data_IF_560150251244
#
_entry.id   IF_560150251244
#
_cell.length_a   1.000
_cell.length_b   1.000
_cell.length_c   1.000
_cell.angle_alpha   90.00
_cell.angle_beta   90.00
_cell.angle_gamma   90.00
#
_symmetry.space_group_name_H-M   'P 1'
#
loop_
_entity.id
_entity.type
_entity.pdbx_description
1 polymer ?
#
# COMPACT_ATOMS: atom_id res chain seq x y z
N UNK A 1 4.28 0.75 -4.04
CA UNK A 1 3.44 2.18 -3.76
C UNK A 1 3.35 1.97 -1.98
N UNK A 2 3.25 2.78 -1.19
CA UNK A 2 2.46 2.66 -0.16
C UNK A 2 1.17 3.62 0.45
N UNK A 3 0.53 3.25 0.98
CA UNK A 3 0.06 4.56 2.07
C UNK A 3 0.56 4.81 2.77
N UNK A 4 0.25 6.06 3.60
CA UNK A 4 1.21 6.60 4.90
C UNK A 4 0.38 6.74 6.47
N UNK A 5 -0.80 6.78 6.37
CA UNK A 5 -1.25 6.67 7.80
C UNK A 5 -1.36 5.16 8.25
N UNK A 6 -0.78 4.61 9.05
CA UNK A 6 -0.99 3.32 9.43
C UNK A 6 -0.43 2.12 8.80
N UNK A 7 0.30 2.74 7.95
CA UNK A 7 1.18 1.87 6.94
C UNK A 7 2.73 2.12 7.09
N UNK A 8 2.91 3.70 6.84
CA UNK A 8 4.50 3.89 7.21
C UNK A 8 4.48 5.07 8.29
N UNK A 9 3.24 5.51 8.75
CA UNK A 9 3.35 6.54 9.94
C UNK A 9 2.51 5.99 10.75
N UNK A 10 2.36 6.14 12.01
CA UNK A 10 1.12 6.65 12.76
C UNK A 10 0.01 7.80 12.47
N UNK A 11 -1.06 8.02 12.33
CA UNK A 11 -1.54 8.58 11.75
C UNK A 11 -1.44 9.88 12.37
N UNK A 12 -1.57 10.67 10.80
CA UNK A 12 -0.90 12.19 11.21
C UNK A 12 0.55 12.35 11.29
N UNK A 13 1.27 11.49 12.00
CA UNK A 13 2.27 11.62 12.14
C UNK A 13 3.36 11.89 10.85
N UNK A 14 4.43 12.33 10.85
CA UNK A 14 5.67 12.97 10.03
C UNK A 14 6.82 12.22 10.13
N UNK A 15 7.13 11.31 10.70
CA UNK A 15 8.13 10.59 10.88
C UNK A 15 7.30 8.73 10.31
N UNK A 16 8.69 7.90 9.93
CA UNK A 16 8.22 6.61 9.67
C UNK A 16 8.93 6.37 11.08
N UNK A 17 7.59 5.10 11.26
CA UNK A 17 7.29 3.85 12.49
C UNK A 17 8.36 3.20 12.48
N UNK A 18 9.11 3.10 13.68
CA UNK A 18 10.12 2.50 13.92
C UNK A 18 10.03 1.20 13.28
N UNK A 19 9.00 0.19 13.91
CA UNK A 19 9.02 -1.02 13.56
C UNK A 19 9.54 -1.06 11.32
N UNK A 20 8.59 -0.60 10.93
CA UNK A 20 8.47 -0.55 9.68
C UNK A 20 10.21 -0.09 8.79
N UNK A 21 10.55 0.75 9.81
CA UNK A 21 11.79 1.72 9.02
C UNK A 21 13.08 0.66 8.25
N UNK A 22 13.50 -0.27 8.67
CA UNK A 22 14.32 -1.12 8.19
C UNK A 22 13.63 -1.64 7.06
N UNK A 23 12.70 -2.08 7.21
CA UNK A 23 12.02 -2.54 5.94
C UNK A 23 11.70 -1.75 4.84
N UNK A 24 11.05 -0.38 4.88
CA UNK A 24 11.20 0.50 3.96
C UNK A 24 12.81 1.00 3.29
N UNK A 25 13.89 0.69 4.00
CA UNK A 25 15.15 1.08 3.28
C UNK A 25 15.56 -0.10 2.71
N UNK A 26 14.96 -1.69 3.00
CA UNK A 26 15.54 -2.40 2.10
C UNK A 26 14.39 -2.70 0.98
N UNK A 27 13.04 -2.19 1.18
CA UNK A 27 12.67 -2.01 0.06
C UNK A 27 12.97 -0.89 -1.26
N UNK A 28 13.88 0.32 -0.39
CA UNK A 28 14.32 1.38 -1.81
C UNK A 28 15.75 0.47 -2.08
N UNK A 29 16.15 0.01 -1.33
CA UNK A 29 17.60 -0.59 -1.70
C UNK A 29 17.08 -1.89 -2.58
N UNK A 30 16.50 -2.24 -3.07
CA UNK A 30 15.89 -3.40 -3.64
C UNK A 30 14.98 -2.63 -5.46
N UNK A 31 14.47 -1.55 -5.25
CA UNK A 31 13.20 -1.60 -5.82
C UNK A 31 14.15 0.29 -6.62
N UNK A 32 15.25 0.64 -5.86
CA UNK A 32 15.45 2.42 -5.92
C UNK A 32 14.49 3.45 -5.52
N UNK A 33 15.16 4.13 -5.22
CA UNK A 33 14.28 5.37 -4.31
C UNK A 33 13.17 6.40 -5.69
N UNK A 34 13.62 5.66 -6.67
CA UNK A 34 12.47 6.60 -7.88
C UNK A 34 11.13 5.66 -7.85
N UNK A 35 11.38 4.19 -7.64
CA UNK A 35 10.50 3.40 -7.86
C UNK A 35 9.41 3.29 -6.16
N UNK A 36 9.76 3.75 -5.24
CA UNK A 36 9.13 4.27 -4.22
C UNK A 36 8.60 5.00 -4.08
N UNK A 37 7.31 4.92 -3.59
CA UNK A 37 6.49 6.41 -3.61
C UNK A 37 5.08 5.96 -2.76
N UNK A 38 4.88 7.11 -2.24
CA UNK A 38 3.30 7.35 -1.43
C UNK A 38 2.24 7.85 -1.93
N UNK A 39 1.16 7.24 -2.33
CA UNK A 39 -0.41 7.57 -2.70
C UNK A 39 -1.11 7.54 -0.75
N UNK A 40 -1.40 8.91 -0.38
CA UNK A 40 -2.04 9.35 0.52
C UNK A 40 -3.37 10.20 0.35
N UNK A 41 -4.42 9.63 0.85
CA UNK A 41 -5.91 10.35 0.93
C UNK A 41 -6.09 11.79 1.24
N UNK A 42 -4.29 11.72 2.36
CA UNK A 42 -3.83 13.06 3.26
C UNK A 42 -2.78 14.27 2.70
N UNK A 43 -2.03 13.69 1.95
CA UNK A 43 -1.20 14.62 1.53
C UNK A 43 -0.76 14.13 0.50
N UNK A 44 -0.56 15.04 -0.55
CA UNK A 44 -0.55 15.36 -2.44
C UNK A 44 -2.09 14.86 -2.78
N UNK A 45 -3.08 15.34 -1.79
CA UNK A 45 -4.42 15.30 -2.71
C UNK A 45 -5.04 16.67 -2.73
N UNK A 46 -5.33 17.19 -3.85
CA UNK A 46 -5.81 18.62 -4.57
C UNK A 46 -6.71 19.12 -3.45
N UNK A 47 -7.69 18.39 -3.24
CA UNK A 47 -8.55 18.43 -2.27
C UNK A 47 -8.45 19.02 -0.48
N UNK A 48 -7.28 18.60 0.06
CA UNK A 48 -6.55 18.65 1.02
C UNK A 48 -4.83 19.27 1.16
N UNK A 49 -4.34 19.22 -0.13
CA UNK A 49 -2.96 20.35 -0.38
C UNK A 49 -3.21 20.77 -1.27
N UNK A 50 -3.77 21.69 -1.63
CA UNK A 50 -3.70 22.24 -3.25
C UNK A 50 -2.57 22.58 -3.47
N UNK A 51 -1.49 23.14 -2.42
CA UNK A 51 -0.20 23.67 -3.50
C UNK A 51 0.67 22.43 -3.17
N UNK A 52 0.05 21.50 -2.60
CA UNK A 52 1.56 20.09 -2.83
C UNK A 52 2.03 20.54 -1.60
N UNK A 53 2.28 21.31 -0.55
CA UNK A 53 3.37 21.73 0.31
C UNK A 53 3.48 21.19 1.47
N UNK A 54 2.28 20.62 1.72
CA UNK A 54 2.49 19.02 2.79
C UNK A 54 2.83 17.90 2.22
N UNK A 55 3.13 17.41 0.97
CA UNK A 55 3.65 16.35 0.88
C UNK A 55 5.08 17.02 0.37
N UNK A 56 5.51 17.81 -0.16
CA UNK A 56 7.07 18.06 -0.10
C UNK A 56 7.58 18.29 1.44
N UNK A 57 6.61 18.46 2.55
CA UNK A 57 7.05 18.58 3.37
C UNK A 57 7.11 17.18 4.43
N UNK A 58 6.45 16.14 4.05
CA UNK A 58 6.65 14.71 3.86
C UNK A 58 7.82 14.08 3.51
N UNK A 59 7.79 14.85 2.07
CA UNK A 59 8.79 13.79 0.98
C UNK A 59 10.46 14.22 1.77
N UNK A 60 10.31 15.40 2.02
CA UNK A 60 11.21 15.42 2.95
C UNK A 60 12.06 14.99 3.86
N UNK A 61 10.68 15.04 4.92
CA UNK A 61 10.73 14.47 6.18
C UNK A 61 11.26 12.68 6.15
N UNK A 62 10.35 12.20 4.98
CA UNK A 62 10.39 10.67 5.01
C UNK A 62 11.51 9.94 3.89
N UNK A 63 11.77 10.76 3.00
CA UNK A 63 12.59 10.43 2.05
C UNK A 63 12.10 9.80 0.92
N UNK A 64 10.77 9.68 1.34
CA UNK A 64 10.52 8.78 -0.37
C UNK A 64 9.44 10.05 -1.02
N UNK A 65 8.91 10.08 -2.16
CA UNK A 65 8.20 10.93 -3.05
C UNK A 65 6.87 10.50 -2.88
N UNK A 66 5.98 11.53 -2.89
CA UNK A 66 4.43 11.56 -2.55
C UNK A 66 4.10 11.64 -4.21
N UNK A 67 2.82 10.82 -4.51
CA UNK A 67 2.29 10.98 -5.80
C UNK A 67 1.46 12.21 -5.26
N UNK A 68 1.47 13.20 -6.12
CA UNK A 68 -0.51 13.95 -6.18
C UNK A 68 -0.99 13.93 -7.30
N UNK A 69 -2.16 14.21 -6.59
CA UNK A 69 -3.54 13.68 -7.60
C UNK A 69 -4.87 14.43 -6.79
N UNK A 70 -5.78 14.17 -7.64
CA UNK A 70 -6.75 14.59 -7.66
C UNK A 70 -8.27 13.74 -7.45
N UNK A 71 -7.88 12.66 -6.85
CA UNK A 71 -9.46 12.10 -6.41
C UNK A 71 -8.64 11.13 -5.27
N UNK A 72 -9.57 10.98 -4.30
CA UNK A 72 -9.40 10.16 -3.51
C UNK A 72 -9.38 8.39 -3.58
N UNK A 73 -8.41 7.82 -3.05
CA UNK A 73 -8.80 6.26 -3.07
C UNK A 73 -9.93 5.58 -2.43
N UNK A 74 -10.88 4.53 -3.37
CA UNK A 74 -10.29 3.99 -4.01
C UNK A 74 -10.83 4.76 -5.85
N UNK A 75 -11.05 5.65 -5.99
CA UNK A 75 -11.43 6.54 -7.11
C UNK A 75 -10.48 7.01 -7.54
N UNK A 76 -10.46 7.65 -8.93
CA UNK A 76 -9.27 7.92 -9.38
C UNK A 76 -8.73 7.29 -10.68
N UNK A 77 -7.87 7.48 -11.43
CA UNK A 77 -6.98 6.84 -12.30
C UNK A 77 -5.83 6.87 -11.95
N UNK A 78 -4.79 5.96 -12.60
CA UNK A 78 -3.23 5.51 -12.29
C UNK A 78 -2.48 6.09 -13.09
N UNK A 79 -3.26 6.79 -14.15
CA UNK A 79 -1.90 7.18 -15.41
C UNK A 79 -0.76 8.16 -14.41
N UNK A 80 -1.52 9.00 -13.64
CA UNK A 80 -0.26 9.47 -12.91
C UNK A 80 0.80 8.68 -12.15
N UNK A 81 0.29 7.53 -11.95
CA UNK A 81 1.23 6.73 -12.03
C UNK A 81 2.38 5.68 -12.70
N UNK A 82 1.52 5.39 -13.66
CA UNK A 82 1.57 4.77 -14.94
C UNK A 82 3.03 6.12 -15.82
N UNK A 83 2.91 7.07 -15.41
CA UNK A 83 3.79 7.93 -16.22
C UNK A 83 4.58 8.31 -15.17
N UNK A 84 4.80 8.46 -13.72
CA UNK A 84 6.24 8.31 -12.79
C UNK A 84 7.09 6.78 -12.55
N UNK A 85 6.48 5.73 -12.49
CA UNK A 85 6.90 4.57 -12.53
C UNK A 85 7.30 4.07 -13.29
N UNK A 86 6.77 4.39 -15.20
CA UNK A 86 6.97 4.28 -16.48
C UNK A 86 6.53 2.44 -16.58
N UNK A 87 5.66 1.85 -15.46
CA UNK A 87 5.28 0.74 -15.83
C UNK A 87 3.63 0.51 -15.54
N UNK A 88 3.39 -0.44 -16.21
CA UNK A 88 2.13 -0.58 -16.54
C UNK A 88 1.83 -1.28 -14.55
N UNK A 89 0.23 -0.91 -14.66
CA UNK A 89 -0.39 -1.21 -12.62
C UNK A 89 0.11 -3.01 -12.54
N UNK A 90 0.00 -3.52 -13.57
CA UNK A 90 0.03 -5.07 -12.90
C UNK A 90 1.22 -5.28 -12.86
N UNK A 91 2.02 -4.57 -12.83
CA UNK A 91 4.02 -4.31 -12.42
C UNK A 91 4.09 -3.76 -11.46
N UNK A 92 3.32 -2.91 -11.10
CA UNK A 92 2.87 -2.45 -9.05
C UNK A 92 2.56 -3.01 -8.30
N UNK A 93 3.07 -2.73 -7.09
CA UNK A 93 2.50 -2.94 -6.06
C UNK A 93 1.86 -2.25 -5.25
N UNK A 94 0.38 -2.02 -4.68
CA UNK A 94 -0.27 -0.98 -3.46
C UNK A 94 0.09 -1.74 -2.16
N UNK A 95 0.72 -1.01 -1.25
CA UNK A 95 0.55 -1.25 0.00
C UNK A 95 -0.24 -0.51 1.10
N UNK A 96 -1.04 -1.13 2.17
CA UNK A 96 -2.26 -0.38 2.87
C UNK A 96 -2.69 -1.05 3.92
N UNK A 97 -3.24 -0.20 4.96
CA UNK A 97 -3.68 -0.72 6.23
C UNK A 97 -5.69 -1.11 6.02
N UNK A 98 -5.98 -0.46 4.53
CA UNK A 98 -7.24 -0.37 4.68
C UNK A 98 -7.95 -1.11 3.24
N UNK A 99 -8.92 -1.89 3.57
CA UNK A 99 -9.72 -2.86 2.29
C UNK A 99 -10.49 -1.53 1.35
N UNK A 100 -10.74 -0.50 1.88
CA UNK A 100 -12.05 -0.07 0.72
C UNK A 100 -10.91 1.06 0.29
N UNK A 101 -9.92 1.50 0.95
CA UNK A 101 -9.13 2.45 -0.22
C UNK A 101 -8.19 2.01 -0.85
N UNK A 102 -6.93 1.57 -0.24
CA UNK A 102 -6.11 0.50 -0.98
C UNK A 102 -5.63 -0.63 -1.60
N UNK A 103 -7.05 -1.97 -0.86
CA UNK A 103 -6.93 -2.88 -1.56
C UNK A 103 -7.54 -2.65 -2.42
N UNK A 104 -8.99 -1.97 -2.53
CA UNK A 104 -9.79 -1.72 -3.97
C UNK A 104 -8.99 -1.16 -4.95
N UNK A 105 -8.43 -0.05 -4.92
CA UNK A 105 -7.62 1.06 -5.27
C UNK A 105 -6.73 -0.05 -6.20
N UNK A 106 -5.85 -0.35 -5.97
CA UNK A 106 -5.24 -1.75 -6.28
C UNK A 106 -5.74 -2.63 -7.40
N UNK A 107 -6.63 -3.46 -6.31
CA UNK A 107 -7.38 -4.48 -7.25
C UNK A 107 -7.80 -3.81 -8.41
N UNK A 108 -8.75 -2.69 -8.62
CA UNK A 108 -9.35 -1.72 -10.20
C UNK A 108 -8.11 -1.43 -11.10
N UNK A 109 -7.24 -1.25 -10.54
CA UNK A 109 -6.06 -1.43 -11.67
C UNK A 109 -5.46 -2.58 -11.91
N UNK A 110 -5.64 -3.18 -11.21
CA UNK A 110 -4.94 -4.82 -11.83
C UNK A 110 -3.27 -4.83 -10.94
N UNK A 111 -3.57 -3.93 -9.83
CA UNK A 111 -1.45 -4.39 -9.30
C UNK A 111 -2.20 -5.15 -8.26
N UNK A 112 -0.64 -5.77 -7.82
CA UNK A 112 -0.66 -6.31 -6.69
C UNK A 112 -0.87 -5.81 -5.53
N UNK A 113 -1.52 -6.26 -3.94
CA UNK A 113 -1.73 -5.75 -3.32
C UNK A 113 -1.80 -6.46 -2.21
N UNK A 114 -1.04 -5.69 -1.09
CA UNK A 114 -0.42 -6.29 0.33
C UNK A 114 -1.00 -5.30 1.49
N UNK A 115 -2.74 -5.62 2.05
CA UNK A 115 -2.82 -5.47 3.31
C UNK A 115 -2.01 -5.47 4.37
N UNK A 116 -1.36 -4.60 5.35
CA UNK A 116 -1.26 -4.83 6.76
C UNK A 116 -2.00 -4.55 7.50
N UNK A 117 -1.30 -5.09 9.09
CA UNK A 117 -2.25 -4.47 10.17
C UNK A 117 -2.09 -3.14 10.24
N UNK A 118 -2.93 -2.52 10.77
CA UNK A 118 -2.46 -0.87 11.41
C UNK A 118 -1.79 -1.25 12.55
N UNK A 119 -0.88 0.02 12.81
CA UNK A 119 -0.23 0.27 14.06
C UNK A 119 -0.93 0.40 15.38
N UNK A 120 -2.13 1.10 14.71
CA UNK A 120 -2.52 1.89 16.38
C UNK A 120 -3.99 2.72 16.27
N UNK A 121 -4.51 2.36 16.42
CA UNK A 121 -6.12 3.14 16.41
C UNK A 121 -6.39 4.49 16.93
N UNK A 122 -5.42 5.19 18.01
CA UNK A 122 -5.16 6.10 18.82
C UNK A 122 -4.68 7.56 17.55
N UNK A 123 -5.71 7.99 17.65
CA UNK A 123 -5.55 9.59 16.59
C UNK A 123 -6.67 9.20 15.42
N UNK A 124 -7.46 8.00 15.40
CA UNK A 124 -8.08 7.64 13.83
C UNK A 124 -8.96 8.63 14.64
N UNK A 125 -9.81 9.06 13.27
CA UNK A 125 -11.50 9.78 13.38
C UNK A 125 -12.11 8.88 13.75
N UNK A 126 -13.63 8.83 15.01
CA UNK A 126 -14.45 8.37 14.98
C UNK A 126 -15.43 7.53 13.61
N UNK A 127 -15.16 8.18 12.38
CA UNK A 127 -15.45 8.07 11.10
C UNK A 127 -14.87 6.95 10.81
N UNK A 128 -13.34 7.23 10.61
CA UNK A 128 -12.22 6.21 10.03
C UNK A 128 -12.30 5.05 11.03
N UNK A 129 -12.75 4.80 11.78
CA UNK A 129 -12.56 3.56 12.87
C UNK A 129 -14.08 3.05 12.78
N UNK A 130 -14.95 3.64 12.25
CA UNK A 130 -16.27 3.14 11.94
C UNK A 130 -16.09 2.40 10.75
N UNK A 131 -15.61 2.64 9.57
CA UNK A 131 -15.27 2.50 8.51
C UNK A 131 -14.39 1.27 8.40
N UNK A 132 -13.85 1.61 8.84
CA UNK A 132 -12.58 0.19 9.47
C UNK A 132 -13.91 -0.81 9.53
N UNK A 133 -14.06 -0.54 10.60
CA UNK A 133 -15.07 -1.91 11.26
C UNK A 133 -16.11 -2.70 10.35
N UNK A 134 -16.64 -1.77 9.29
CA UNK A 134 -17.55 -2.11 8.25
C UNK A 134 -16.55 -3.16 7.36
N UNK A 135 -15.75 -2.37 6.99
CA UNK A 135 -15.19 -2.66 6.07
C UNK A 135 -14.22 -4.50 6.36
N UNK A 136 -14.34 -4.58 7.90
CA UNK A 136 -13.75 -5.64 8.51
C UNK A 136 -15.12 -6.80 8.51
N UNK A 137 -15.81 -6.55 8.82
CA UNK A 137 -17.35 -7.46 9.03
C UNK A 137 -17.32 -7.76 7.07
N UNK A 138 -17.17 -6.65 6.10
CA UNK A 138 -17.92 -7.22 4.95
C UNK A 138 -16.97 -8.46 4.81
N UNK A 139 -15.58 -7.79 4.73
CA UNK A 139 -14.81 -8.75 4.34
C UNK A 139 -14.96 -10.16 5.13
N UNK A 140 -14.72 -10.34 6.13
CA UNK A 140 -15.73 -11.91 7.26
C UNK A 140 -16.70 -12.40 6.40
N UNK A 141 -17.71 -11.40 5.82
CA UNK A 141 -19.22 -12.19 5.52
C UNK A 141 -18.74 -12.56 3.85
N UNK A 142 -17.53 -11.97 3.34
CA UNK A 142 -17.54 -12.59 1.58
C UNK A 142 -16.06 -13.49 1.87
N UNK A 143 -15.42 -13.78 2.70
CA UNK A 143 -14.43 -15.05 3.05
C UNK A 143 -15.59 -16.03 3.31
N UNK A 144 -15.52 -17.32 2.46
CA UNK A 144 -16.17 -18.51 2.77
C UNK A 144 -15.09 -18.99 3.51
N UNK A 145 -16.03 -19.96 4.47
CA UNK A 145 -15.70 -20.72 5.41
C UNK A 145 -14.55 -21.76 5.06
N UNK A 146 -13.13 -21.50 6.11
CA UNK A 146 -12.37 -22.70 5.64
C UNK A 146 -13.02 -24.00 5.11
N UNK A 147 -12.65 -24.71 4.18
CA UNK A 147 -13.27 -25.86 3.74
C UNK A 147 -14.06 -25.76 2.55
N UNK A 148 -13.78 -24.60 1.87
CA UNK A 148 -14.02 -24.62 0.66
C UNK A 148 -13.20 -24.66 -1.08
N UNK A 149 -12.61 -25.83 -1.56
CA UNK A 149 -11.63 -26.06 -2.12
C UNK A 149 -10.98 -25.12 -2.82
N UNK A 150 -9.45 -25.07 -2.12
CA UNK A 150 -8.32 -24.60 -2.25
C UNK A 150 -7.95 -23.84 -3.90
N UNK A 151 -8.54 -22.60 -4.77
CA UNK A 151 -8.10 -22.30 -5.69
C UNK A 151 -7.34 -22.95 -6.10
N UNK A 152 -7.91 -23.88 -7.37
CA UNK A 152 -6.58 -24.73 -8.23
C UNK A 152 -5.66 -23.35 -8.27
N UNK A 153 -4.50 -23.58 -7.99
CA UNK A 153 -3.23 -23.26 -8.42
C UNK A 153 -3.11 -22.79 -10.22
N UNK A 154 -4.15 -21.54 -10.69
CA UNK A 154 -3.08 -21.53 -12.13
C UNK A 154 -2.37 -22.07 -12.87
N UNK A 155 -2.84 -22.98 -13.58
CA UNK A 155 -1.30 -23.55 -14.40
C UNK A 155 -1.19 -22.59 -15.44
N UNK A 156 0.32 -22.99 -14.89
CA UNK A 156 1.82 -22.02 -15.76
C UNK A 156 1.73 -20.96 -15.95
N UNK A 157 1.51 -19.61 -15.08
CA UNK A 157 2.21 -18.85 -15.50
C UNK A 157 4.06 -18.36 -15.06
N UNK A 158 5.30 -19.00 -15.79
CA UNK A 158 6.44 -18.93 -15.35
C UNK A 158 6.50 -17.60 -14.90
N UNK A 159 7.67 -17.90 -13.37
CA UNK A 159 8.27 -16.74 -12.67
C UNK A 159 8.54 -15.52 -13.69
N UNK A 160 8.07 -14.52 -13.51
CA UNK A 160 8.26 -13.24 -14.38
C UNK A 160 10.03 -12.75 -14.45
N UNK A 161 10.46 -12.79 -15.55
CA UNK A 161 11.76 -13.00 -15.82
C UNK A 161 12.63 -12.01 -14.95
N UNK A 162 11.97 -10.99 -13.79
CA UNK A 162 13.15 -9.95 -13.57
C UNK A 162 12.77 -10.31 -11.78
N UNK A 163 13.05 -11.69 -11.39
CA UNK A 163 13.58 -12.12 -10.26
C UNK A 163 14.60 -12.59 -10.17
N UNK A 164 15.70 -11.63 -9.24
CA UNK A 164 17.30 -11.92 -9.14
C UNK A 164 17.39 -13.89 -9.27
N UNK A 165 18.12 -14.89 -9.98
CA UNK A 165 18.03 -16.16 -9.51
C UNK A 165 18.96 -15.82 -8.41
N UNK A 166 18.33 -16.64 -7.90
CA UNK A 166 19.05 -17.52 -5.98
C UNK A 166 17.78 -17.24 -4.78
N UNK A 167 16.80 -15.99 -5.21
CA UNK A 167 15.68 -15.54 -4.10
C UNK A 167 14.65 -16.15 -4.45
N UNK A 168 13.69 -17.23 -4.39
CA UNK A 168 12.26 -17.90 -3.81
C UNK A 168 11.35 -16.98 -3.33
N UNK A 169 10.82 -16.62 -3.77
CA UNK A 169 9.38 -15.98 -3.08
C UNK A 169 9.65 -16.20 -1.25
N UNK A 170 9.70 -17.76 -1.01
CA UNK A 170 9.75 -18.19 0.87
C UNK A 170 10.58 -17.33 1.01
N UNK A 171 11.66 -16.60 0.49
CA UNK A 171 12.09 -15.47 1.73
C UNK A 171 11.49 -14.60 2.06
N UNK A 172 10.14 -13.86 1.62
CA UNK A 172 9.21 -12.98 1.87
C UNK A 172 8.05 -13.63 2.99
N UNK A 173 7.78 -14.62 3.19
CA UNK A 173 6.88 -15.14 4.08
C UNK A 173 7.73 -14.96 5.46
N UNK A 174 7.21 -13.78 5.91
CA UNK A 174 7.22 -13.47 7.45
C UNK A 174 7.02 -14.65 8.33
N UNK A 175 7.68 -15.57 9.23
CA UNK A 175 7.90 -16.35 10.00
C UNK A 175 6.29 -16.14 10.85
N UNK A 176 5.49 -17.57 11.18
CA UNK A 176 4.39 -17.38 11.82
C UNK A 176 4.57 -17.21 13.38
N UNK A 177 4.00 -15.75 13.38
CA UNK A 177 4.24 -15.48 14.72
C UNK A 177 4.49 -14.01 14.51
N UNK A 178 4.60 -12.94 13.77
CA UNK A 178 4.81 -11.73 13.74
C UNK A 178 3.62 -10.53 13.23
N UNK A 179 2.16 -11.23 13.72
CA UNK A 179 1.48 -9.97 13.23
C UNK A 179 0.43 -10.12 14.57
#
# INVERSE_FOLDING_TARGET
>A
MFDKDNTLTAPYERSVEPRVRDALRECIAVFGAENVAVLSNSAGLTQYDPTGAVADELEAALGIGFVRHSSKKPSGSCVALEERFECAPKDMVMLGDRYLTDVVYGNRHGMFTVRCAPFTEAGESASIRAAKWIEEVAVKWWRKPEGSKKPERCPGKKPHANVPEGKDASHFVASPGVW
#
